data_IF_590299970441
#
_entry.id   IF_590299970441
#
_cell.length_a   1.000
_cell.length_b   1.000
_cell.length_c   1.000
_cell.angle_alpha   90.00
_cell.angle_beta   90.00
_cell.angle_gamma   90.00
#
_symmetry.space_group_name_H-M   'P 1'
#
loop_
_entity.id
_entity.type
_entity.pdbx_description
1 polymer ?
#
# COMPACT_ATOMS: atom_id res chain seq x y z
N UNK A 1 -48.90 -7.90 -5.19
CA UNK A 1 -47.03 -7.82 -4.93
C UNK A 1 -46.64 -6.77 -5.10
N UNK A 2 -46.38 -5.32 -3.85
CA UNK A 2 -46.27 -4.07 -4.30
C UNK A 2 -45.13 -3.97 -5.40
N UNK A 3 -44.97 -2.89 -6.03
CA UNK A 3 -43.99 -2.86 -7.25
C UNK A 3 -42.83 -2.06 -6.86
N UNK A 4 -42.94 -1.12 -6.21
CA UNK A 4 -42.04 -0.04 -5.36
C UNK A 4 -41.17 -1.18 -4.48
N UNK A 5 -41.88 -1.97 -3.59
CA UNK A 5 -40.65 -3.27 -2.66
C UNK A 5 -40.17 -4.05 -3.70
N UNK A 6 -40.57 -4.48 -4.70
CA UNK A 6 -39.96 -5.27 -5.71
C UNK A 6 -38.45 -4.61 -6.17
N UNK A 7 -39.00 -3.73 -6.46
CA UNK A 7 -37.67 -3.05 -7.32
C UNK A 7 -36.55 -2.83 -6.26
N UNK A 8 -37.04 -2.27 -5.06
CA UNK A 8 -35.79 -2.17 -4.17
C UNK A 8 -35.40 -3.33 -3.60
N UNK A 9 -36.09 -4.64 -3.22
CA UNK A 9 -35.60 -5.86 -2.78
C UNK A 9 -34.62 -6.37 -4.81
N UNK A 10 -35.26 -5.82 -5.43
CA UNK A 10 -34.41 -6.76 -6.95
C UNK A 10 -32.79 -5.92 -6.94
N UNK A 11 -32.72 -4.47 -6.91
CA UNK A 11 -32.05 -3.73 -6.69
C UNK A 11 -30.46 -3.88 -5.29
N UNK A 12 -31.35 -4.34 -4.67
CA UNK A 12 -30.53 -4.77 -2.72
C UNK A 12 -29.78 -6.22 -3.59
N UNK A 13 -30.52 -7.40 -4.32
CA UNK A 13 -30.43 -8.55 -4.40
C UNK A 13 -29.09 -8.48 -5.76
N UNK A 14 -29.38 -7.26 -6.43
CA UNK A 14 -28.13 -7.21 -7.23
C UNK A 14 -27.07 -6.90 -6.95
N UNK A 15 -27.10 -6.00 -5.78
CA UNK A 15 -25.89 -5.36 -5.14
C UNK A 15 -25.32 -6.33 -4.44
N UNK A 16 -26.03 -7.20 -3.82
CA UNK A 16 -25.48 -8.29 -2.44
C UNK A 16 -24.96 -9.43 -3.72
N UNK A 17 -25.46 -9.91 -5.27
CA UNK A 17 -24.63 -10.78 -5.68
C UNK A 17 -23.29 -10.78 -6.08
N UNK A 18 -23.03 -8.57 -6.78
CA UNK A 18 -22.13 -8.35 -7.09
C UNK A 18 -21.35 -8.09 -6.47
N UNK A 19 -21.08 -7.85 -4.98
CA UNK A 19 -20.47 -7.32 -3.86
C UNK A 19 -19.91 -8.65 -3.45
N UNK A 20 -21.02 -9.57 -2.74
CA UNK A 20 -20.90 -10.55 -1.70
C UNK A 20 -20.27 -11.75 -2.23
N UNK A 21 -18.84 -12.24 -2.22
CA UNK A 21 -18.29 -13.35 -2.77
C UNK A 21 -17.93 -14.02 -1.45
N UNK A 22 -18.28 -15.75 -1.66
CA UNK A 22 -17.75 -16.17 -0.24
C UNK A 22 -16.56 -16.92 -0.77
N UNK A 23 -15.32 -16.66 -0.17
CA UNK A 23 -14.25 -16.84 -0.25
C UNK A 23 -13.62 -18.07 0.51
N UNK A 24 -13.62 -19.53 -0.37
CA UNK A 24 -13.50 -20.12 0.21
C UNK A 24 -11.72 -21.01 -0.06
N UNK A 25 -11.11 -19.71 -0.33
CA UNK A 25 -9.56 -19.94 -0.76
C UNK A 25 -9.07 -18.41 -0.51
N UNK A 26 -8.00 -18.17 0.26
CA UNK A 26 -7.31 -17.36 0.46
C UNK A 26 -6.93 -16.52 -0.30
N UNK A 27 -7.56 -15.04 -0.28
CA UNK A 27 -7.30 -14.12 -1.23
C UNK A 27 -6.20 -12.76 -0.55
N UNK A 28 -5.39 -12.89 -0.55
CA UNK A 28 -4.44 -11.45 -0.54
C UNK A 28 -5.36 -10.60 0.12
N UNK A 29 -5.79 -10.09 0.57
CA UNK A 29 -6.02 -8.89 0.94
C UNK A 29 -5.07 -8.08 1.37
N UNK A 30 -4.48 -7.27 0.86
CA UNK A 30 -3.25 -6.22 1.32
C UNK A 30 -3.62 -5.26 2.08
N UNK A 31 -4.75 -5.44 2.80
CA UNK A 31 -5.68 -3.94 3.66
C UNK A 31 -3.94 -3.74 5.01
N UNK A 32 -3.03 -4.41 4.93
CA UNK A 32 -2.15 -3.81 5.94
C UNK A 32 -1.11 -3.63 5.48
N UNK A 33 -0.25 -2.89 5.66
CA UNK A 33 1.21 -2.19 4.79
C UNK A 33 1.98 -3.18 5.09
N UNK A 34 2.70 -3.70 4.12
CA UNK A 34 3.64 -4.63 4.35
C UNK A 34 4.75 -4.28 5.07
N UNK A 35 4.83 -5.06 6.29
CA UNK A 35 5.91 -4.80 7.79
C UNK A 35 7.18 -5.40 6.86
N UNK A 36 7.75 -4.09 7.05
CA UNK A 36 9.29 -4.10 6.83
C UNK A 36 9.85 -5.29 7.28
N UNK A 37 11.18 -5.92 6.18
CA UNK A 37 11.76 -7.00 6.93
C UNK A 37 12.60 -6.90 8.13
N UNK A 38 12.99 -5.57 8.68
CA UNK A 38 13.52 -5.04 10.19
C UNK A 38 12.78 -5.67 11.33
N UNK A 39 11.41 -6.35 11.05
CA UNK A 39 10.64 -6.92 11.72
C UNK A 39 10.60 -8.25 12.21
N UNK A 40 11.23 -9.09 11.29
CA UNK A 40 10.53 -10.33 10.88
C UNK A 40 12.52 -10.70 11.93
N UNK A 41 12.43 -12.14 12.81
CA UNK A 41 13.56 -13.00 12.85
C UNK A 41 14.47 -13.39 11.84
N UNK A 42 15.69 -13.63 11.46
CA UNK A 42 16.48 -14.09 10.32
C UNK A 42 15.70 -15.52 9.72
N UNK A 43 15.38 -16.05 10.56
CA UNK A 43 14.98 -17.39 10.27
C UNK A 43 13.55 -17.42 9.62
N UNK A 44 12.51 -16.47 9.53
CA UNK A 44 11.32 -15.92 9.39
C UNK A 44 11.43 -15.20 7.59
N UNK A 45 12.36 -14.98 7.43
CA UNK A 45 12.92 -14.18 5.79
C UNK A 45 11.98 -15.50 5.07
N UNK A 46 11.34 -15.63 4.16
CA UNK A 46 11.12 -16.30 3.08
C UNK A 46 12.24 -16.07 1.61
N UNK A 47 12.67 -17.14 1.54
CA UNK A 47 13.90 -17.17 0.14
C UNK A 47 13.12 -16.35 -0.72
N UNK A 48 14.52 -15.69 -1.69
CA UNK A 48 13.78 -14.71 -2.52
C UNK A 48 12.79 -15.47 -3.94
N UNK A 49 13.65 -17.21 -3.41
CA UNK A 49 12.88 -18.23 -4.79
C UNK A 49 11.92 -19.07 -4.35
N UNK A 50 10.67 -18.62 -3.18
CA UNK A 50 9.45 -18.60 -2.64
C UNK A 50 8.56 -17.84 -2.68
N UNK A 51 9.51 -16.56 -2.92
CA UNK A 51 8.16 -15.66 -3.35
C UNK A 51 7.31 -15.53 -4.22
N UNK A 52 6.18 -15.77 -4.73
CA UNK A 52 5.26 -15.68 -5.13
C UNK A 52 5.11 -14.39 -6.16
N UNK A 53 5.14 -14.72 -7.60
CA UNK A 53 5.35 -12.84 -8.39
C UNK A 53 3.97 -12.36 -7.89
N UNK A 54 2.68 -13.26 -7.91
CA UNK A 54 1.56 -12.73 -8.12
C UNK A 54 1.42 -11.54 -6.96
N UNK A 55 2.27 -12.11 -5.74
CA UNK A 55 1.80 -11.22 -4.45
C UNK A 55 2.74 -9.94 -4.47
N UNK A 56 3.64 -10.20 -5.09
CA UNK A 56 4.88 -9.12 -5.55
C UNK A 56 3.66 -7.55 -6.41
N UNK A 57 3.31 -8.38 -7.55
CA UNK A 57 2.63 -7.68 -8.16
C UNK A 57 1.50 -6.94 -7.71
N UNK A 58 0.36 -7.44 -6.35
CA UNK A 58 -0.37 -7.32 -6.04
C UNK A 58 0.02 -6.04 -4.65
N UNK A 59 1.15 -6.07 -4.09
CA UNK A 59 1.82 -5.05 -3.84
C UNK A 59 2.17 -4.23 -4.33
N UNK A 60 2.94 -4.36 -5.02
CA UNK A 60 3.47 -3.36 -6.35
C UNK A 60 2.06 -2.31 -7.07
N UNK A 61 1.01 -3.38 -7.28
CA UNK A 61 -0.14 -2.73 -8.18
C UNK A 61 -0.87 -1.21 -6.70
N UNK A 62 -0.92 -2.20 -5.64
CA UNK A 62 -1.77 -1.35 -4.64
C UNK A 62 -1.19 0.26 -4.45
N UNK A 63 0.92 -0.24 -3.91
CA UNK A 63 1.35 0.93 -3.50
C UNK A 63 1.80 2.01 -4.26
N UNK A 64 1.82 1.58 -6.10
CA UNK A 64 1.96 2.39 -7.15
C UNK A 64 1.16 2.75 -8.00
N UNK A 65 0.18 2.15 -7.98
CA UNK A 65 -0.87 2.73 -9.29
C UNK A 65 -2.40 3.46 -8.41
N UNK A 66 -2.56 4.04 -8.92
CA UNK A 66 -3.61 4.98 -8.70
C UNK A 66 -4.64 4.27 -9.23
N UNK A 67 -6.36 5.12 -8.89
CA UNK A 67 -7.08 4.85 -9.33
C UNK A 67 -7.33 4.60 -10.97
N UNK A 68 -7.09 5.84 -11.60
CA UNK A 68 -6.73 5.53 -13.19
C UNK A 68 -5.99 4.89 -13.72
N UNK A 69 -4.97 4.35 -13.15
CA UNK A 69 -4.29 3.32 -14.06
C UNK A 69 -4.13 1.77 -13.62
N UNK A 70 -5.14 1.64 -12.61
CA UNK A 70 -6.14 0.71 -12.22
C UNK A 70 -6.82 -0.11 -13.39
N UNK A 71 -7.95 1.28 -13.54
CA UNK A 71 -9.15 1.13 -14.49
C UNK A 71 -9.30 1.67 -15.53
N UNK A 72 -9.45 1.57 -16.74
CA UNK A 72 -8.73 2.25 -18.24
C UNK A 72 -10.18 2.92 -18.52
N UNK A 73 -11.62 2.56 -17.90
CA UNK A 73 -12.54 3.80 -18.52
C UNK A 73 -13.29 4.23 -17.85
N UNK A 74 -14.13 4.10 -16.92
CA UNK A 74 -14.74 4.63 -15.80
C UNK A 74 -14.80 4.31 -14.32
N UNK A 75 -14.99 4.91 -13.21
CA UNK A 75 -14.84 4.88 -12.03
C UNK A 75 -15.69 4.07 -11.45
N UNK A 76 -15.25 2.74 -10.96
CA UNK A 76 -16.24 1.49 -10.51
C UNK A 76 -17.38 2.21 -9.83
N UNK A 77 -17.21 3.35 -9.13
CA UNK A 77 -18.42 3.50 -8.20
C UNK A 77 -18.44 4.93 -8.34
N UNK A 78 -19.24 5.68 -7.35
CA UNK A 78 -19.96 6.56 -7.89
C UNK A 78 -18.58 7.74 -6.92
N UNK A 79 -18.50 7.44 -5.78
CA UNK A 79 -17.67 8.28 -4.77
C UNK A 79 -16.03 8.62 -5.23
N UNK A 80 -15.93 7.49 -6.27
CA UNK A 80 -14.44 7.85 -7.40
C UNK A 80 -15.05 8.65 -8.18
N UNK A 81 -15.76 9.31 -8.83
CA UNK A 81 -16.10 10.27 -9.97
C UNK A 81 -15.94 11.31 -9.42
N UNK A 82 -15.88 12.14 -8.09
CA UNK A 82 -15.09 13.21 -7.97
C UNK A 82 -13.34 13.18 -7.95
N UNK A 83 -12.78 14.01 -8.78
CA UNK A 83 -11.48 14.45 -9.22
C UNK A 83 -10.96 13.04 -10.90
N UNK A 84 -11.92 12.01 -11.07
CA UNK A 84 -11.66 11.37 -12.19
C UNK A 84 -11.60 12.10 -13.40
N UNK A 85 -12.39 12.69 -13.59
CA UNK A 85 -12.16 13.66 -14.67
C UNK A 85 -11.10 14.73 -14.65
N UNK A 86 -11.21 15.33 -13.62
CA UNK A 86 -10.03 16.71 -12.98
C UNK A 86 -8.43 15.80 -13.81
N UNK A 87 -8.20 17.11 -14.73
CA UNK A 87 -6.38 16.99 -14.86
C UNK A 87 -5.93 17.95 -13.98
N UNK A 88 -5.08 17.24 -13.27
CA UNK A 88 -4.16 18.52 -12.58
C UNK A 88 -3.48 19.48 -13.37
N UNK A 89 -3.54 20.24 -12.47
CA UNK A 89 -2.82 21.52 -13.07
C UNK A 89 -1.58 21.60 -13.44
N UNK A 90 -0.80 20.71 -12.47
CA UNK A 90 0.86 20.00 -12.86
C UNK A 90 0.77 18.92 -13.53
N UNK A 91 0.77 18.36 -15.14
CA UNK A 91 1.29 17.28 -15.47
C UNK A 91 2.36 16.24 -14.53
N UNK A 92 1.74 15.27 -14.27
CA UNK A 92 2.60 14.01 -13.66
C UNK A 92 3.26 13.72 -14.58
N UNK A 93 5.02 14.14 -14.61
CA UNK A 93 5.74 13.27 -15.47
C UNK A 93 5.88 12.15 -15.20
N UNK A 94 6.07 11.05 -16.39
CA UNK A 94 6.50 9.91 -16.17
C UNK A 94 7.98 9.54 -16.13
N UNK A 95 8.51 10.44 -16.63
CA UNK A 95 10.55 10.40 -16.40
C UNK A 95 10.71 10.29 -14.86
N UNK A 96 11.59 9.41 -14.65
CA UNK A 96 11.95 9.09 -13.58
C UNK A 96 12.89 10.82 -12.86
N UNK A 97 13.41 11.18 -13.75
CA UNK A 97 14.51 11.94 -13.75
C UNK A 97 13.64 13.95 -13.03
N UNK A 98 12.39 13.20 -13.51
CA UNK A 98 11.45 14.64 -13.12
C UNK A 98 10.36 14.40 -12.25
N UNK A 99 10.52 13.22 -11.04
CA UNK A 99 10.28 12.93 -10.24
C UNK A 99 10.49 12.27 -9.12
N UNK A 100 10.23 13.26 -7.96
CA UNK A 100 11.28 12.70 -6.82
C UNK A 100 10.46 12.50 -5.83
N UNK A 101 9.96 11.33 -5.95
CA UNK A 101 8.90 11.06 -4.87
C UNK A 101 9.53 10.97 -3.54
N UNK A 102 9.51 11.44 -1.95
CA UNK A 102 10.45 11.40 -0.93
C UNK A 102 9.80 9.86 -0.87
N UNK A 103 11.35 8.98 -0.76
CA UNK A 103 11.18 7.59 -0.78
C UNK A 103 11.43 6.97 0.89
N UNK A 104 12.02 8.13 1.73
CA UNK A 104 12.22 7.84 3.12
C UNK A 104 12.53 8.76 3.45
N UNK A 105 12.57 9.71 5.23
CA UNK A 105 12.59 10.84 5.70
C UNK A 105 14.77 10.89 5.71
N UNK A 106 15.07 12.00 6.21
CA UNK A 106 16.46 12.04 6.20
C UNK A 106 17.00 11.72 7.15
N UNK A 107 15.93 12.09 8.25
CA UNK A 107 16.45 10.98 10.07
C UNK A 107 16.35 9.49 9.53
N UNK A 108 15.48 8.77 8.76
CA UNK A 108 15.26 7.24 8.58
C UNK A 108 16.85 7.04 7.86
N UNK A 109 16.96 7.51 6.77
CA UNK A 109 18.27 7.61 5.79
C UNK A 109 19.39 7.62 7.01
N UNK A 110 19.35 8.69 7.78
CA UNK A 110 21.21 9.12 8.35
C UNK A 110 20.95 7.60 9.58
N UNK A 111 19.88 7.44 10.21
CA UNK A 111 19.60 6.44 11.22
C UNK A 111 19.99 4.80 10.92
N UNK A 112 19.67 3.96 9.62
CA UNK A 112 20.00 3.25 8.89
C UNK A 112 21.35 3.28 8.62
N UNK A 113 22.37 4.39 8.20
CA UNK A 113 23.31 4.43 8.05
C UNK A 113 24.08 4.38 9.31
N UNK A 114 23.76 4.63 9.74
CA UNK A 114 24.77 5.02 11.76
C UNK A 114 24.67 3.11 12.49
N UNK A 115 23.09 2.42 11.74
CA UNK A 115 23.13 1.36 12.25
C UNK A 115 24.25 0.17 11.35
N UNK A 116 24.18 0.69 10.11
CA UNK A 116 25.18 -0.24 9.11
C UNK A 116 26.55 -0.28 9.39
N UNK A 117 26.63 1.17 9.58
CA UNK A 117 28.46 1.30 10.08
C UNK A 117 28.61 0.78 11.38
N UNK A 118 27.49 0.84 12.89
CA UNK A 118 27.53 0.50 14.06
C UNK A 118 27.62 -1.66 14.34
N UNK A 119 27.32 -1.62 12.57
CA UNK A 119 27.09 -3.43 12.93
C UNK A 119 27.89 -4.16 13.28
N UNK A 120 27.65 -4.63 14.84
CA UNK A 120 28.90 -5.84 15.55
C UNK A 120 29.45 -4.75 16.47
N UNK A 121 28.81 -3.81 16.64
CA UNK A 121 29.86 -2.93 17.91
C UNK A 121 28.62 -3.10 19.33
N UNK A 122 28.91 -3.06 20.20
CA UNK A 122 28.24 -3.25 21.30
C UNK A 122 27.19 -2.03 21.51
N UNK A 123 26.20 -2.06 21.49
CA UNK A 123 24.99 -0.59 22.25
C UNK A 123 25.51 -0.08 23.47
N UNK A 124 26.59 0.89 23.89
CA UNK A 124 26.41 1.33 24.83
C UNK A 124 25.00 2.48 25.08
N UNK A 125 24.86 2.25 26.34
CA UNK A 125 23.64 3.41 26.88
C UNK A 125 24.13 4.79 26.97
N UNK A 126 23.78 6.04 25.75
CA UNK A 126 24.91 7.00 26.57
C UNK A 126 23.94 7.39 28.20
N UNK A 127 25.24 6.97 28.56
CA UNK A 127 24.97 8.05 30.67
C UNK A 127 25.21 9.36 30.82
N UNK A 128 25.28 10.16 29.62
CA UNK A 128 25.40 11.31 30.31
C UNK A 128 25.00 12.25 30.40
N UNK A 129 24.66 13.52 30.78
CA UNK A 129 23.95 14.42 31.35
C UNK A 129 23.84 15.14 29.81
N UNK A 130 22.84 15.35 29.51
CA UNK A 130 22.67 15.66 27.49
C UNK A 130 23.05 17.38 27.67
N UNK A 131 22.86 18.12 28.61
CA UNK A 131 23.37 19.52 28.47
C UNK A 131 24.16 20.06 30.16
N UNK A 132 25.02 20.81 30.19
CA UNK A 132 25.79 21.07 30.97
C UNK A 132 24.59 21.93 31.99
N UNK A 133 24.77 21.92 33.12
CA UNK A 133 23.89 23.13 33.78
C UNK A 133 25.28 23.95 34.45
#
# INVERSE_FOLDING_TARGET
MNPVKLRFYTERYEKERKFFKLQEKFVAIGRTKPLTPKFYAKHDQIPASEVRQEYVDLITKRLIFGPKDIYTFKPPTVNMQYGWFSEPLIPQTKDPRLRFPIKESDFIANELRIRQVQKGMPIEKFMGIPFKV
#
